data_IF_387394624057
#
_entry.id   IF_387394624057
#
_cell.length_a   1.000
_cell.length_b   1.000
_cell.length_c   1.000
_cell.angle_alpha   90.00
_cell.angle_beta   90.00
_cell.angle_gamma   90.00
#
_symmetry.space_group_name_H-M   'P 1'
#
loop_
_entity.id
_entity.type
_entity.pdbx_description
1 polymer ?
#
# COMPACT_ATOMS: atom_id res chain seq x y z
N UNK A 1 15.14 17.06 4.05
CA UNK A 1 14.33 16.75 2.22
C UNK A 1 14.28 18.48 1.33
N UNK A 2 13.98 19.18 2.32
CA UNK A 2 14.34 20.59 1.19
C UNK A 2 15.48 20.59 0.69
N UNK A 3 16.58 20.95 1.68
CA UNK A 3 17.92 21.21 1.29
C UNK A 3 18.51 19.83 -0.12
N UNK A 4 18.14 18.76 0.42
CA UNK A 4 18.00 17.95 -0.38
C UNK A 4 17.30 17.56 -1.78
N UNK A 5 16.55 18.22 -1.68
CA UNK A 5 15.75 18.58 -2.94
C UNK A 5 15.91 18.96 -4.36
N UNK A 6 16.75 19.96 -4.03
CA UNK A 6 17.35 21.06 -5.46
C UNK A 6 15.95 21.61 -5.65
N UNK A 7 16.18 21.32 -7.06
CA UNK A 7 15.24 21.77 -7.98
C UNK A 7 14.02 21.59 -8.14
N UNK A 8 13.72 19.84 -7.20
CA UNK A 8 13.00 19.31 -7.66
C UNK A 8 11.04 20.21 -6.70
N UNK A 9 10.38 20.59 -7.03
CA UNK A 9 9.05 21.00 -6.46
C UNK A 9 7.95 20.38 -5.92
N UNK A 10 7.97 18.98 -6.31
CA UNK A 10 7.34 18.05 -5.62
C UNK A 10 8.01 17.17 -4.69
N UNK A 11 7.51 17.18 -3.48
CA UNK A 11 8.42 16.12 -2.09
C UNK A 11 7.10 15.36 -2.15
N UNK A 12 7.61 14.17 -1.75
CA UNK A 12 6.71 12.79 -1.07
C UNK A 12 7.22 12.60 0.42
N UNK A 13 6.01 12.15 1.51
CA UNK A 13 6.58 11.99 3.03
C UNK A 13 5.34 11.23 2.79
N UNK A 14 5.90 9.86 3.22
CA UNK A 14 5.06 8.41 3.71
C UNK A 14 5.50 8.29 5.54
N UNK A 15 4.26 8.29 5.72
CA UNK A 15 4.13 7.78 7.21
C UNK A 15 4.16 6.95 7.50
N UNK A 16 5.33 6.18 7.22
CA UNK A 16 5.49 4.54 7.00
C UNK A 16 6.17 4.07 8.70
N UNK A 17 5.80 2.83 8.52
CA UNK A 17 7.39 2.22 9.61
C UNK A 17 6.32 1.84 10.95
N UNK A 18 6.61 0.95 12.06
CA UNK A 18 5.46 0.67 12.66
C UNK A 18 3.79 1.09 12.71
N UNK A 19 3.63 1.86 13.27
CA UNK A 19 1.96 2.11 13.07
C UNK A 19 2.01 3.75 13.07
N UNK A 20 2.18 4.68 12.00
CA UNK A 20 1.83 5.81 12.53
C UNK A 20 0.55 6.40 13.40
N UNK A 21 -0.56 5.76 13.18
CA UNK A 21 -1.31 6.16 13.86
C UNK A 21 -0.92 6.33 15.38
N UNK A 22 -0.28 5.31 15.99
CA UNK A 22 0.22 5.57 17.36
C UNK A 22 0.60 6.88 17.99
N UNK A 23 1.11 7.73 17.08
CA UNK A 23 2.16 8.75 17.30
C UNK A 23 1.08 10.03 15.97
N UNK A 24 -0.20 9.61 16.30
CA UNK A 24 -0.35 10.40 14.85
C UNK A 24 -0.65 12.36 15.43
N UNK A 25 -0.25 12.48 16.31
CA UNK A 25 -0.70 14.24 17.07
C UNK A 25 0.98 14.55 15.96
N UNK A 26 2.06 13.83 16.28
CA UNK A 26 3.15 14.18 15.46
C UNK A 26 3.24 14.01 13.94
N UNK A 27 2.29 13.17 12.86
CA UNK A 27 1.76 13.39 12.06
C UNK A 27 1.42 14.36 11.45
N UNK A 28 0.27 15.10 12.59
CA UNK A 28 -0.56 16.12 12.32
C UNK A 28 0.20 17.72 12.36
N UNK A 29 1.46 17.27 13.69
CA UNK A 29 2.30 18.28 13.24
C UNK A 29 3.58 18.55 12.34
N UNK A 30 3.78 17.50 11.74
CA UNK A 30 5.00 17.39 10.98
C UNK A 30 4.15 18.23 9.30
N UNK A 31 2.84 17.71 8.89
CA UNK A 31 2.11 17.75 7.91
C UNK A 31 1.39 19.86 8.21
N UNK A 32 1.15 20.41 9.43
CA UNK A 32 1.15 20.96 9.52
C UNK A 32 2.42 22.39 9.53
N UNK A 33 3.77 21.63 9.95
CA UNK A 33 4.89 22.31 9.80
C UNK A 33 5.28 22.47 7.71
N UNK A 34 5.14 21.51 7.05
CA UNK A 34 5.39 21.42 5.72
C UNK A 34 4.68 22.49 5.32
N UNK A 35 3.17 22.01 5.65
CA UNK A 35 2.62 23.31 5.07
C UNK A 35 2.65 25.30 5.26
N UNK A 36 3.61 25.24 5.95
CA UNK A 36 3.55 26.73 6.40
C UNK A 36 4.97 26.78 5.68
N UNK A 37 5.62 26.10 5.35
CA UNK A 37 6.93 26.43 4.52
C UNK A 37 7.07 25.93 2.64
N UNK A 38 5.79 25.43 2.31
CA UNK A 38 5.67 25.45 1.54
C UNK A 38 5.86 26.27 0.09
N UNK A 39 4.96 27.55 0.58
CA UNK A 39 5.22 28.67 -0.34
C UNK A 39 6.93 29.24 -0.02
N UNK A 40 7.41 29.12 0.80
CA UNK A 40 8.73 30.20 1.10
C UNK A 40 9.80 29.18 -0.13
N UNK A 41 9.68 28.20 0.19
CA UNK A 41 10.81 27.31 -0.35
C UNK A 41 10.26 26.63 -1.74
N UNK A 42 9.21 27.40 -2.64
CA UNK A 42 8.49 27.00 -3.40
C UNK A 42 8.56 25.35 -3.74
N UNK A 43 8.11 24.26 -2.95
CA UNK A 43 7.59 23.07 -2.53
C UNK A 43 5.86 22.82 -2.63
N UNK A 44 5.85 21.60 -2.88
CA UNK A 44 4.58 20.60 -2.91
C UNK A 44 4.69 19.89 -1.84
N UNK A 45 4.01 19.53 -0.95
CA UNK A 45 4.50 18.65 -0.20
C UNK A 45 2.96 17.24 -0.62
N UNK A 46 3.00 15.81 -1.00
CA UNK A 46 2.46 15.38 -1.15
C UNK A 46 2.38 13.92 0.30
N UNK A 47 1.31 13.73 1.00
CA UNK A 47 1.46 13.13 2.18
C UNK A 47 0.69 11.99 1.53
N UNK A 48 1.46 10.68 2.10
CA UNK A 48 0.60 9.16 2.23
C UNK A 48 0.79 8.75 3.60
N UNK A 49 -0.12 8.40 4.16
CA UNK A 49 -0.30 7.64 5.53
C UNK A 49 -0.42 5.67 4.96
N UNK A 50 0.42 5.33 5.73
CA UNK A 50 0.51 3.32 5.91
C UNK A 50 -0.09 2.58 6.84
N UNK A 51 -1.38 2.34 7.05
CA UNK A 51 -1.74 1.90 8.37
C UNK A 51 -2.22 0.33 8.58
N UNK A 52 -2.06 -0.16 9.36
CA UNK A 52 -2.37 -1.47 10.11
C UNK A 52 -4.12 -1.04 10.09
N UNK A 53 -4.81 -0.10 10.38
CA UNK A 53 -6.37 0.20 10.06
C UNK A 53 -6.67 -0.12 12.14
N UNK A 54 -5.83 -0.25 13.03
CA UNK A 54 -6.53 -0.59 14.19
C UNK A 54 -6.82 0.68 14.66
N UNK A 55 -5.68 1.85 14.66
CA UNK A 55 -5.88 3.19 14.85
C UNK A 55 -7.13 4.14 14.25
N UNK A 56 -7.71 3.49 13.51
CA UNK A 56 -8.67 4.36 11.91
C UNK A 56 -9.82 4.73 12.90
N UNK A 57 -10.18 5.89 13.30
CA UNK A 57 -11.17 6.56 13.83
C UNK A 57 -11.91 7.74 13.00
N UNK A 58 -13.25 8.42 13.28
CA UNK A 58 -13.89 9.41 12.02
C UNK A 58 -12.51 10.71 11.95
N UNK A 59 -11.80 11.10 12.97
CA UNK A 59 -11.10 12.08 13.18
C UNK A 59 -9.80 11.55 12.48
N UNK A 60 -9.20 10.30 12.20
CA UNK A 60 -7.93 9.86 11.15
C UNK A 60 -8.85 10.31 9.64
N UNK A 61 -10.36 9.74 9.38
CA UNK A 61 -10.70 9.71 8.01
C UNK A 61 -10.66 10.80 7.33
N UNK A 62 -11.48 12.14 8.50
CA UNK A 62 -11.17 13.46 8.08
C UNK A 62 -10.11 14.31 7.88
N UNK A 63 -8.88 14.20 8.40
CA UNK A 63 -7.70 14.25 8.09
C UNK A 63 -7.10 14.13 7.25
N UNK A 64 -7.00 12.16 6.46
CA UNK A 64 -6.82 11.86 6.05
C UNK A 64 -7.24 12.17 4.30
N UNK A 65 -8.62 12.59 4.42
CA UNK A 65 -9.37 13.24 2.90
C UNK A 65 -8.88 14.50 2.96
N UNK A 66 -8.49 15.01 4.18
CA UNK A 66 -7.82 16.58 4.11
C UNK A 66 -6.37 16.88 3.70
N UNK A 67 -5.31 16.07 4.03
CA UNK A 67 -4.06 16.14 4.06
C UNK A 67 -3.16 15.06 3.03
N UNK A 68 -3.74 13.99 3.27
CA UNK A 68 -3.38 13.13 2.45
C UNK A 68 -3.53 12.43 1.07
N UNK A 69 -2.59 12.79 0.33
CA UNK A 69 -2.93 12.77 -1.14
C UNK A 69 -3.38 10.82 -1.21
N UNK A 70 -2.32 10.02 -0.42
CA UNK A 70 -2.62 8.78 -0.40
C UNK A 70 -2.87 8.02 0.60
N UNK A 71 -3.49 6.96 0.59
CA UNK A 71 -3.87 6.11 2.22
C UNK A 71 -3.59 4.36 1.73
N UNK A 72 -2.35 3.96 1.96
CA UNK A 72 -2.13 2.57 2.05
C UNK A 72 -2.46 1.42 3.09
N UNK A 73 -3.82 1.02 3.09
CA UNK A 73 -4.38 -0.01 3.76
C UNK A 73 -4.13 -1.33 3.81
N UNK A 74 -3.15 -1.39 5.00
CA UNK A 74 -2.53 -3.23 4.93
C UNK A 74 -3.63 -4.24 5.40
N UNK A 75 -4.12 -5.03 3.85
CA UNK A 75 -4.54 -6.18 4.34
C UNK A 75 -4.29 -7.41 3.43
N UNK A 76 -3.73 -8.40 3.86
CA UNK A 76 -3.36 -9.70 3.33
C UNK A 76 -4.55 -10.25 2.41
N UNK A 77 -5.77 -10.01 2.50
CA UNK A 77 -7.03 -10.71 1.67
C UNK A 77 -7.78 -11.06 2.41
N UNK A 78 -7.88 -12.97 2.23
CA UNK A 78 -8.89 -13.48 3.30
C UNK A 78 -8.53 -13.60 4.73
N UNK A 79 -9.74 -13.62 5.28
CA UNK A 79 -9.86 -13.85 7.00
C UNK A 79 -8.18 -14.30 7.74
N UNK A 80 -8.74 -15.86 6.96
CA UNK A 80 -7.59 -16.69 7.39
C UNK A 80 -5.90 -16.38 7.05
N UNK A 81 -5.65 -15.83 5.59
CA UNK A 81 -4.42 -15.00 5.40
C UNK A 81 -4.24 -13.95 6.25
N UNK A 82 -5.00 -13.16 6.63
CA UNK A 82 -4.23 -11.54 7.38
C UNK A 82 -4.63 -12.20 8.81
N UNK A 83 -5.29 -12.91 9.28
CA UNK A 83 -5.21 -13.39 10.73
C UNK A 83 -3.99 -14.02 10.88
N UNK A 84 -3.34 -14.74 10.47
CA UNK A 84 -2.19 -15.49 10.29
C UNK A 84 -1.01 -15.18 11.03
N UNK A 85 -1.13 -13.63 10.21
CA UNK A 85 0.37 -12.64 10.78
C UNK A 85 -0.58 -11.56 11.38
N UNK A 86 -1.31 -10.94 11.00
CA UNK A 86 -1.76 -9.58 11.60
C UNK A 86 -2.42 -9.78 12.54
N UNK A 87 -2.20 -10.09 13.84
CA UNK A 87 -2.59 -10.75 15.03
C UNK A 87 -2.15 -9.00 16.32
N UNK A 88 -3.45 -9.47 17.09
CA UNK A 88 -2.84 -8.73 18.31
C UNK A 88 -2.02 -9.00 19.20
N UNK A 89 -1.16 -8.61 20.59
CA UNK A 89 -0.16 -8.74 21.49
C UNK A 89 -0.81 -10.77 22.13
N UNK A 90 -2.27 -10.22 22.16
CA UNK A 90 -2.58 -11.78 22.63
C UNK A 90 -3.09 -12.85 21.81
N UNK A 91 -2.72 -12.45 20.33
CA UNK A 91 -2.88 -13.69 19.08
C UNK A 91 -4.21 -13.52 18.60
N UNK A 92 -4.99 -12.33 18.95
CA UNK A 92 -6.23 -12.60 18.14
C UNK A 92 -6.09 -11.85 16.72
N UNK A 93 -6.60 -12.41 15.54
CA UNK A 93 -6.47 -11.72 14.54
C UNK A 93 -7.52 -10.41 14.33
N UNK A 94 -7.35 -9.57 13.31
CA UNK A 94 -7.18 -8.11 12.96
C UNK A 94 -7.82 -8.15 12.51
N UNK A 95 -8.64 -8.95 11.72
CA UNK A 95 -9.49 -8.51 9.93
C UNK A 95 -10.52 -7.89 10.54
N UNK A 96 -11.40 -8.70 11.59
CA UNK A 96 -12.73 -8.43 11.63
C UNK A 96 -12.41 -7.01 12.31
N UNK A 97 -11.65 -6.38 12.83
CA UNK A 97 -11.79 -4.97 13.26
C UNK A 97 -11.31 -3.87 12.41
N UNK A 98 -10.66 -4.25 11.05
CA UNK A 98 -9.96 -3.80 10.60
C UNK A 98 -10.93 -3.39 9.33
N UNK A 99 -11.35 -4.54 8.19
CA UNK A 99 -12.32 -4.06 7.21
C UNK A 99 -13.12 -3.21 7.47
N UNK A 100 -14.04 -3.21 8.57
CA UNK A 100 -15.22 -2.46 8.42
C UNK A 100 -14.66 -0.47 8.36
N UNK A 101 -13.57 -0.40 9.07
CA UNK A 101 -12.74 0.82 8.98
C UNK A 101 -12.34 1.03 7.63
N UNK A 102 -11.14 0.66 7.12
CA UNK A 102 -11.11 0.26 5.69
C UNK A 102 -12.35 0.81 4.56
N UNK A 103 -13.57 0.09 4.92
CA UNK A 103 -14.54 0.47 3.96
C UNK A 103 -15.19 1.28 4.30
N UNK A 104 -15.14 1.88 5.40
CA UNK A 104 -15.65 3.30 5.89
C UNK A 104 -14.47 4.77 4.88
N UNK A 105 -13.10 4.54 5.32
CA UNK A 105 -12.09 5.17 5.06
C UNK A 105 -12.86 5.23 3.42
N UNK A 106 -12.40 4.36 2.94
CA UNK A 106 -12.73 4.08 0.93
C UNK A 106 -13.59 5.06 0.91
N UNK A 107 -14.96 4.44 1.56
CA UNK A 107 -15.88 5.36 1.04
C UNK A 107 -16.11 6.70 1.12
N UNK A 108 -15.65 7.02 1.77
CA UNK A 108 -15.49 8.58 2.86
C UNK A 108 -14.51 9.13 1.62
N UNK A 109 -14.00 8.91 1.35
CA UNK A 109 -12.74 9.19 0.18
C UNK A 109 -13.33 9.20 -1.60
N UNK A 110 -14.67 8.83 -1.68
CA UNK A 110 -14.86 8.44 -3.09
C UNK A 110 -14.16 7.18 -3.88
N UNK A 111 -14.14 6.35 -3.08
CA UNK A 111 -13.21 4.90 -3.99
C UNK A 111 -11.79 5.74 -4.70
N UNK A 112 -11.30 6.64 -4.34
CA UNK A 112 -9.93 7.02 -5.06
C UNK A 112 -8.96 7.68 -3.79
N UNK A 113 -7.38 7.82 -4.42
CA UNK A 113 -6.59 8.05 -3.30
C UNK A 113 -5.98 7.06 -2.24
N UNK A 114 -6.13 5.62 -2.56
CA UNK A 114 -5.97 4.69 -1.85
C UNK A 114 -5.54 3.66 -2.54
N UNK A 115 -5.03 2.33 -1.60
CA UNK A 115 -5.15 1.56 -2.13
C UNK A 115 -4.71 0.25 -1.29
N UNK A 116 -4.95 -1.02 -0.99
CA UNK A 116 -5.26 -2.11 -0.28
C UNK A 116 -3.44 -2.52 -0.84
N UNK A 117 -2.89 -2.80 0.06
CA UNK A 117 -1.32 -3.74 0.47
C UNK A 117 -1.05 -4.71 1.32
N UNK A 118 -0.88 -5.95 0.76
CA UNK A 118 -1.02 -7.14 0.98
C UNK A 118 0.34 -8.24 1.01
N UNK A 119 0.16 -8.80 1.44
CA UNK A 119 1.57 -9.53 1.54
C UNK A 119 1.60 -11.34 1.51
N UNK A 120 2.08 -11.90 0.04
CA UNK A 120 1.67 -13.59 -0.09
C UNK A 120 2.87 -13.89 0.44
N UNK A 121 3.00 -15.16 1.03
CA UNK A 121 3.72 -15.97 0.93
C UNK A 121 3.72 -17.53 0.64
N UNK A 122 4.79 -18.76 1.22
CA UNK A 122 4.37 -20.10 0.84
C UNK A 122 3.66 -20.23 1.18
N UNK A 123 2.39 -19.56 2.29
CA UNK A 123 1.35 -20.39 2.78
C UNK A 123 -0.01 -19.79 1.76
N UNK A 124 0.43 -18.68 1.23
CA UNK A 124 -0.88 -18.17 -0.09
C UNK A 124 0.02 -18.16 -1.19
N UNK A 125 0.47 -18.82 -1.74
CA UNK A 125 0.45 -18.76 -3.18
C UNK A 125 -0.53 -18.64 -4.14
N UNK A 126 -1.70 -18.96 -3.54
CA UNK A 126 -3.18 -18.69 -4.42
C UNK A 126 -3.44 -17.30 -4.09
N UNK A 127 -2.59 -16.23 -4.10
CA UNK A 127 -3.19 -14.66 -3.64
C UNK A 127 -3.80 -14.28 -4.70
N UNK A 128 -4.51 -14.73 -5.77
CA UNK A 128 -5.90 -14.06 -6.63
C UNK A 128 -6.90 -14.69 -5.94
N UNK A 129 -7.06 -15.33 -4.77
CA UNK A 129 -8.21 -15.28 -4.29
C UNK A 129 -7.95 -14.35 -3.41
N UNK A 130 -6.89 -13.45 -2.68
CA UNK A 130 -7.20 -13.35 -1.49
C UNK A 130 -7.50 -11.89 -2.51
N UNK A 131 -6.63 -11.53 -3.86
CA UNK A 131 -7.21 -10.07 -4.57
C UNK A 131 -8.77 -10.11 -4.47
N UNK A 132 -9.10 -11.16 -5.33
CA UNK A 132 -10.67 -11.61 -6.01
C UNK A 132 -11.60 -11.10 -4.34
N UNK A 133 -11.01 -12.02 -2.95
CA UNK A 133 -11.72 -11.38 -1.75
C UNK A 133 -11.74 -9.87 -1.62
N UNK A 134 -10.61 -9.50 -1.62
CA UNK A 134 -10.45 -7.80 -1.37
C UNK A 134 -11.25 -7.24 -2.29
N UNK A 135 -11.43 -7.48 -3.61
CA UNK A 135 -12.12 -6.84 -4.84
C UNK A 135 -13.94 -6.91 -4.89
N UNK A 136 -14.07 -8.64 -5.05
CA UNK A 136 -15.49 -9.20 -4.72
C UNK A 136 -16.42 -9.36 -3.87
N UNK A 137 -16.01 -9.36 -2.65
CA UNK A 137 -16.77 -9.25 -1.42
C UNK A 137 -16.49 -7.67 -0.73
N UNK A 138 -15.42 -7.20 -0.47
CA UNK A 138 -14.96 -6.41 0.06
C UNK A 138 -15.38 -4.70 -0.77
N UNK A 139 -15.08 -5.14 -2.05
CA UNK A 139 -15.56 -3.88 -3.01
C UNK A 139 -14.31 -2.87 -3.07
N UNK A 140 -13.24 -3.20 -3.00
CA UNK A 140 -12.00 -2.66 -2.88
C UNK A 140 -11.36 -2.91 -4.44
N UNK A 141 -10.98 -1.74 -5.15
CA UNK A 141 -10.59 -1.78 -6.49
C UNK A 141 -9.14 -1.34 -7.09
N UNK A 142 -8.42 -0.96 -5.50
CA UNK A 142 -7.37 -0.43 -6.03
C UNK A 142 -6.70 -1.72 -5.20
N UNK A 143 -5.22 -2.41 -5.85
CA UNK A 143 -5.08 -3.67 -5.22
C UNK A 143 -3.25 -3.73 -5.06
N UNK A 144 -2.83 -4.11 -3.95
CA UNK A 144 -1.34 -4.19 -4.56
C UNK A 144 -0.96 -5.36 -3.22
N UNK A 145 -0.23 -6.30 -3.98
CA UNK A 145 -0.17 -7.25 -3.33
C UNK A 145 1.27 -8.13 -3.39
N UNK A 146 2.11 -7.86 -2.26
CA UNK A 146 4.12 -8.33 -2.61
C UNK A 146 4.29 -9.46 -2.35
N UNK A 147 5.58 -10.18 -2.92
CA UNK A 147 6.20 -11.66 -2.32
C UNK A 147 6.50 -11.04 -1.17
N UNK A 148 6.62 -12.11 -0.35
CA UNK A 148 7.25 -12.14 1.28
C UNK A 148 8.81 -12.38 0.80
N UNK A 149 9.48 -11.28 1.10
CA UNK A 149 11.01 -11.07 1.09
C UNK A 149 11.46 -11.69 3.20
N UNK A 150 11.70 -13.14 3.07
CA UNK A 150 11.92 -14.15 4.04
C UNK A 150 13.10 -14.88 4.14
N UNK A 151 14.34 -14.61 5.11
CA UNK A 151 15.37 -15.66 5.02
C UNK A 151 15.13 -17.16 4.23
N UNK A 152 15.79 -17.88 3.44
CA UNK A 152 15.39 -18.80 2.46
C UNK A 152 15.22 -19.91 3.50
N UNK A 153 15.49 -20.01 5.39
CA UNK A 153 14.86 -20.76 6.13
C UNK A 153 13.80 -20.57 7.16
N UNK A 154 13.06 -19.71 6.44
CA UNK A 154 12.26 -18.78 7.10
C UNK A 154 10.82 -20.03 6.27
N UNK A 155 9.98 -20.67 7.61
CA UNK A 155 8.87 -20.98 6.42
C UNK A 155 7.79 -20.51 6.12
N UNK A 156 7.98 -18.93 5.76
CA UNK A 156 7.12 -18.33 4.74
C UNK A 156 8.33 -17.91 3.43
N UNK A 157 8.98 -18.41 3.94
CA UNK A 157 9.65 -18.06 2.26
C UNK A 157 9.58 -18.80 1.05
N UNK A 158 9.26 -17.98 0.09
CA UNK A 158 8.85 -18.40 -1.35
C UNK A 158 10.47 -19.26 -2.04
N UNK A 159 9.97 -20.39 -2.75
CA UNK A 159 11.25 -21.41 -3.10
C UNK A 159 10.39 -21.41 -4.37
N UNK A 160 11.69 -21.85 -4.98
CA UNK A 160 11.65 -22.08 -6.64
C UNK A 160 9.96 -23.50 -6.98
N UNK A 161 10.16 -24.34 -5.68
CA UNK A 161 8.93 -24.66 -6.04
C UNK A 161 7.57 -24.41 -6.24
N UNK A 162 7.30 -23.20 -5.63
CA UNK A 162 6.13 -22.09 -5.67
C UNK A 162 5.77 -21.65 -7.20
N UNK A 163 7.38 -21.46 -8.07
CA UNK A 163 7.25 -20.19 -8.97
C UNK A 163 6.33 -20.95 -10.28
N UNK A 164 6.35 -22.31 -10.12
CA UNK A 164 4.89 -22.53 -11.27
C UNK A 164 3.73 -22.30 -11.00
N UNK A 165 3.39 -22.36 -9.34
CA UNK A 165 1.76 -22.01 -9.04
C UNK A 165 2.16 -20.48 -9.43
N UNK A 166 2.94 -19.56 -9.08
CA UNK A 166 2.67 -18.28 -8.63
C UNK A 166 2.57 -17.91 -10.51
N UNK A 167 3.47 -18.17 -11.16
CA UNK A 167 3.06 -17.83 -12.90
C UNK A 167 1.64 -18.11 -12.95
N UNK A 168 1.30 -19.08 -12.98
CA UNK A 168 0.09 -19.46 -12.94
C UNK A 168 -1.04 -18.33 -12.41
N UNK A 169 -1.15 -17.94 -11.40
CA UNK A 169 -1.47 -17.07 -10.39
C UNK A 169 -1.38 -15.81 -11.34
N UNK A 170 -0.21 -15.01 -11.82
CA UNK A 170 -0.13 -14.13 -12.89
C UNK A 170 -0.92 -13.87 -13.67
N UNK A 171 -0.90 -15.09 -14.34
CA UNK A 171 -1.72 -15.29 -15.40
C UNK A 171 -3.12 -15.62 -15.46
N UNK A 172 -4.01 -15.71 -14.65
CA UNK A 172 -5.33 -15.97 -14.17
C UNK A 172 -5.54 -14.28 -13.35
N UNK A 173 -4.67 -13.73 -12.90
CA UNK A 173 -5.35 -12.27 -12.33
C UNK A 173 -4.78 -11.30 -13.67
N UNK A 174 -4.30 -11.28 -14.58
CA UNK A 174 -4.04 -10.75 -16.08
C UNK A 174 -5.51 -11.32 -16.49
N UNK A 175 -5.84 -12.37 -16.81
CA UNK A 175 -6.85 -12.69 -17.48
C UNK A 175 -8.49 -12.22 -17.21
N UNK A 176 -8.30 -12.34 -15.46
CA UNK A 176 -9.72 -11.99 -14.73
C UNK A 176 -9.57 -10.32 -15.52
N UNK A 177 -8.35 -9.45 -15.01
CA UNK A 177 -8.46 -7.97 -15.20
C UNK A 177 -9.10 -7.79 -16.59
N UNK A 178 -8.74 -8.22 -17.82
CA UNK A 178 -8.91 -8.25 -19.04
C UNK A 178 -10.67 -8.44 -18.93
N UNK A 179 -10.96 -9.49 -18.42
CA UNK A 179 -12.37 -9.87 -18.10
C UNK A 179 -13.26 -8.57 -17.63
N UNK A 180 -12.99 -8.81 -16.68
CA UNK A 180 -13.80 -7.28 -15.61
C UNK A 180 -13.70 -5.87 -16.33
N UNK A 181 -12.22 -5.77 -17.45
CA UNK A 181 -12.03 -4.34 -18.32
C UNK A 181 -13.22 -4.35 -18.95
N UNK A 182 -13.58 -5.66 -19.92
CA UNK A 182 -14.50 -5.43 -20.91
C UNK A 182 -16.21 -5.59 -20.17
N UNK A 183 -16.29 -6.20 -18.93
CA UNK A 183 -17.36 -6.14 -18.42
C UNK A 183 -17.56 -4.42 -17.81
N UNK A 184 -17.02 -3.72 -18.09
CA UNK A 184 -16.71 -2.16 -16.98
C UNK A 184 -16.78 -1.76 -15.90
N UNK A 185 -15.85 -2.92 -15.00
CA UNK A 185 -15.87 -3.18 -13.77
C UNK A 185 -14.39 -3.37 -13.47
N UNK A 186 -13.70 -2.90 -13.89
CA UNK A 186 -11.58 -2.72 -13.98
C UNK A 186 -11.77 -2.43 -12.02
N UNK A 187 -10.63 -3.16 -11.79
CA UNK A 187 -9.80 -3.62 -10.72
C UNK A 187 -7.99 -2.72 -11.16
N UNK A 188 -7.60 -2.02 -10.10
CA UNK A 188 -6.46 -1.65 -10.00
C UNK A 188 -5.49 -2.82 -9.93
N UNK A 189 -4.17 -3.51 -10.55
CA UNK A 189 -3.42 -4.10 -9.53
C UNK A 189 -1.79 -3.57 -10.08
N UNK A 190 -0.95 -2.83 -8.86
CA UNK A 190 -0.17 -1.99 -9.00
C UNK A 190 0.91 -2.61 -9.55
N UNK A 191 1.19 -3.77 -9.80
CA UNK A 191 2.36 -4.69 -10.44
C UNK A 191 2.32 -5.12 -12.05
N UNK A 192 1.24 -4.19 -12.70
CA UNK A 192 0.77 -4.34 -13.32
C UNK A 192 0.36 -2.75 -14.26
N UNK A 193 0.54 -1.83 -13.39
CA UNK A 193 0.99 -0.30 -13.96
C UNK A 193 2.12 -0.29 -14.64
N UNK A 194 2.02 -0.18 -16.09
CA UNK A 194 3.19 -0.31 -17.14
C UNK A 194 3.06 0.88 -17.95
N UNK A 195 4.35 1.80 -17.85
CA UNK A 195 4.70 3.08 -18.49
C UNK A 195 4.81 2.58 -20.37
N UNK A 196 3.89 2.23 -21.08
CA UNK A 196 4.11 1.54 -22.24
C UNK A 196 4.60 2.50 -23.29
N UNK A 197 4.38 4.07 -23.30
CA UNK A 197 4.83 4.87 -23.70
C UNK A 197 6.22 5.61 -23.52
N UNK A 198 6.66 5.34 -22.41
CA UNK A 198 8.25 5.69 -22.16
C UNK A 198 9.38 4.44 -21.72
N UNK A 199 8.59 3.43 -21.77
CA UNK A 199 8.97 2.27 -21.11
C UNK A 199 9.81 2.08 -19.69
N UNK A 200 10.41 1.09 -19.56
CA UNK A 200 11.00 0.95 -17.84
C UNK A 200 11.93 1.97 -17.56
N UNK A 201 11.47 2.70 -16.38
CA UNK A 201 12.11 3.65 -15.37
C UNK A 201 13.67 3.46 -15.66
N UNK A 202 14.35 4.27 -16.47
CA UNK A 202 16.11 4.02 -16.62
C UNK A 202 16.89 3.78 -15.34
N UNK A 203 16.09 4.65 -14.42
CA UNK A 203 17.03 4.67 -12.64
C UNK A 203 16.69 2.91 -12.22
N UNK A 204 15.27 2.46 -12.62
CA UNK A 204 15.13 1.02 -12.20
C UNK A 204 16.51 -0.14 -12.92
N UNK A 205 16.51 0.83 -14.02
CA UNK A 205 17.55 -0.73 -14.61
C UNK A 205 19.48 -0.57 -14.36
N UNK A 206 19.22 0.95 -13.79
CA UNK A 206 20.76 1.19 -13.35
C UNK A 206 21.04 1.10 -12.13
N UNK A 207 20.36 1.64 -11.24
CA UNK A 207 20.36 1.94 -9.84
C UNK A 207 19.41 1.19 -8.59
N UNK A 208 18.13 0.43 -9.63
CA UNK A 208 17.31 0.09 -8.46
C UNK A 208 16.23 0.89 -8.13
N UNK A 209 15.33 0.62 -7.31
CA UNK A 209 14.42 2.50 -7.29
C UNK A 209 14.81 3.42 -6.65
N UNK A 210 15.69 3.96 -7.04
CA UNK A 210 16.32 4.86 -6.07
C UNK A 210 16.75 4.92 -4.35
N UNK A 211 16.74 3.90 -3.50
CA UNK A 211 16.87 3.72 -2.30
C UNK A 211 18.17 4.37 -1.91
N UNK A 212 18.38 5.14 -1.26
CA UNK A 212 20.19 5.83 -0.90
C UNK A 212 19.96 6.74 -1.97
N UNK A 213 19.50 7.09 -2.56
CA UNK A 213 19.78 8.40 -3.64
C UNK A 213 18.72 9.58 -3.75
N UNK A 214 16.85 8.68 -3.64
CA UNK A 214 15.78 9.43 -3.79
C UNK A 214 14.76 9.81 -2.45
N UNK A 215 15.23 8.25 -2.13
CA UNK A 215 14.69 8.32 -0.55
C UNK A 215 15.73 8.67 0.28
N UNK A 216 14.55 9.14 1.37
CA UNK A 216 15.32 9.34 2.75
C UNK A 216 14.48 8.61 3.69
N UNK A 217 15.13 7.69 4.92
CA UNK A 217 14.29 6.81 5.70
C UNK A 217 14.99 7.84 6.82
N UNK A 218 13.81 8.57 7.44
CA UNK A 218 13.95 9.26 8.64
C UNK A 218 13.52 8.19 9.83
N UNK A 219 14.29 7.77 10.67
CA UNK A 219 14.43 6.87 11.99
C UNK A 219 13.90 7.82 12.95
N UNK A 220 13.12 7.35 14.61
CA UNK A 220 13.01 8.16 15.57
C UNK A 220 14.39 8.38 16.32
#
# INVERSE_FOLDING_TARGET
LIEHSGTRRNLEVDFFGGEPLMNFEVCKQLVAYARSIEKEHNKNFRFTMTTNGIGITDEVIDWCNKECHNVVLSLDGRKEVNDRFRVDLAGNGSYDRIVPKFQKLVKARGGQGYYMRGTFTHHNVDFTKDLFHMADDLGFTELSMEPVVAPPDSPEALTEEDLPKLFDQYELLANDMLRRQKAGKPITFYHYILDLKHGPCIYKRISGCGSGTEYMAVTP
#
